data_IF_398072321875
#
_entry.id   IF_398072321875
#
_cell.length_a   1.000
_cell.length_b   1.000
_cell.length_c   1.000
_cell.angle_alpha   90.00
_cell.angle_beta   90.00
_cell.angle_gamma   90.00
#
_symmetry.space_group_name_H-M   'P 1'
#
loop_
_entity.id
_entity.type
_entity.pdbx_description
1 polymer ?
#
# COMPACT_ATOMS: atom_id res chain seq x y z
N UNK A 1 -13.69 -23.03 7.79
CA UNK A 1 -12.24 -23.15 7.25
C UNK A 1 -11.71 -22.85 5.56
N UNK A 2 -10.47 -22.38 5.20
CA UNK A 2 -10.00 -21.86 4.35
C UNK A 2 -9.73 -23.16 3.43
N UNK A 3 -10.73 -23.06 1.99
CA UNK A 3 -10.48 -23.81 1.38
C UNK A 3 -9.84 -23.26 -0.16
N UNK A 4 -9.20 -24.44 -0.86
CA UNK A 4 -8.57 -23.89 -1.62
C UNK A 4 -9.06 -22.89 -2.96
N UNK A 5 -11.04 -23.28 -3.36
CA UNK A 5 -11.24 -22.12 -3.79
C UNK A 5 -11.45 -20.59 -3.42
N UNK A 6 -11.43 -20.23 -2.02
CA UNK A 6 -11.31 -19.11 -1.74
C UNK A 6 -10.55 -18.60 -1.95
N UNK A 7 -8.60 -19.13 -2.12
CA UNK A 7 -7.20 -18.52 -2.75
C UNK A 7 -8.17 -18.21 -4.59
N UNK A 8 -8.33 -19.07 -5.02
CA UNK A 8 -8.83 -18.99 -6.38
C UNK A 8 -9.89 -17.17 -6.38
N UNK A 9 -10.94 -17.56 -5.84
CA UNK A 9 -11.81 -16.32 -5.89
C UNK A 9 -10.87 -14.88 -5.52
N UNK A 10 -10.08 -15.28 -4.52
CA UNK A 10 -9.22 -13.75 -3.79
C UNK A 10 -8.53 -13.49 -5.48
N UNK A 11 -7.57 -13.97 -5.84
CA UNK A 11 -6.73 -13.85 -7.44
C UNK A 11 -7.40 -13.57 -8.52
N UNK A 12 -9.23 -14.03 -8.45
CA UNK A 12 -9.84 -13.50 -9.96
C UNK A 12 -10.00 -11.80 -9.22
N UNK A 13 -10.07 -11.64 -8.23
CA UNK A 13 -10.44 -10.21 -7.91
C UNK A 13 -8.93 -9.23 -7.77
N UNK A 14 -7.50 -9.90 -8.18
CA UNK A 14 -6.54 -9.31 -8.27
C UNK A 14 -6.78 -8.38 -9.55
N UNK A 15 -6.37 -6.95 -9.44
CA UNK A 15 -6.48 -5.75 -10.45
C UNK A 15 -5.00 -5.36 -11.08
N UNK A 16 -4.46 -6.43 -12.18
CA UNK A 16 -3.45 -6.55 -12.65
C UNK A 16 -2.50 -4.49 -13.04
N UNK A 17 -3.30 -4.24 -13.31
CA UNK A 17 -2.91 -2.66 -13.49
C UNK A 17 -3.63 -1.43 -12.83
N UNK A 18 -3.68 -0.59 -12.16
CA UNK A 18 -4.06 0.45 -11.40
C UNK A 18 -4.37 1.66 -12.07
N UNK A 19 -5.96 1.62 -12.81
CA UNK A 19 -6.06 2.59 -13.81
C UNK A 19 -6.26 3.79 -14.03
N UNK A 20 -6.31 4.41 -12.78
CA UNK A 20 -6.35 6.36 -11.87
C UNK A 20 -4.97 6.10 -10.81
N UNK A 21 -3.51 6.34 -11.68
CA UNK A 21 -2.95 6.13 -10.31
C UNK A 21 -2.53 7.24 -8.82
N UNK A 22 -3.09 8.65 -9.42
CA UNK A 22 -2.67 9.57 -9.19
C UNK A 22 -3.51 9.46 -8.20
N UNK A 23 -5.06 9.17 -7.50
CA UNK A 23 -5.93 8.63 -6.56
C UNK A 23 -5.46 8.03 -5.50
N UNK A 24 -4.38 7.16 -5.82
CA UNK A 24 -3.49 6.44 -4.67
C UNK A 24 -1.90 7.53 -4.30
N UNK A 25 -1.97 7.03 -2.84
CA UNK A 25 -0.77 7.28 -2.76
C UNK A 25 -0.08 6.32 -1.69
N UNK A 26 0.77 5.28 -1.81
CA UNK A 26 1.36 4.23 -1.15
C UNK A 26 2.22 4.78 0.19
N UNK A 27 1.74 4.75 1.08
CA UNK A 27 2.77 5.19 2.81
C UNK A 27 3.18 3.62 3.12
N UNK A 28 4.77 3.40 2.83
CA UNK A 28 5.48 1.98 3.68
C UNK A 28 6.26 2.21 3.84
N UNK A 29 6.62 1.21 4.45
CA UNK A 29 8.09 1.34 5.63
C UNK A 29 8.49 -0.51 4.83
N UNK A 30 9.78 0.03 5.03
CA UNK A 30 11.02 -0.92 4.78
C UNK A 30 10.81 -2.49 5.98
N UNK A 31 11.07 -1.80 6.86
CA UNK A 31 10.59 -2.53 8.39
C UNK A 31 9.88 -3.17 8.21
N UNK A 32 8.39 -3.11 7.52
CA UNK A 32 7.10 -3.88 7.67
C UNK A 32 7.79 -5.55 7.77
N UNK A 33 7.64 -6.16 9.13
CA UNK A 33 8.04 -7.41 9.65
C UNK A 33 6.81 -8.31 8.61
N UNK A 34 5.35 -8.16 8.48
CA UNK A 34 4.32 -8.61 8.60
C UNK A 34 4.36 -8.95 6.53
N UNK A 35 4.52 -7.85 6.26
CA UNK A 35 4.65 -7.47 4.40
C UNK A 35 6.16 -7.32 3.93
N UNK A 36 6.06 -7.90 2.04
CA UNK A 36 7.02 -7.88 1.82
C UNK A 36 6.59 -6.03 1.14
N UNK A 37 7.58 -5.32 2.02
CA UNK A 37 7.36 -3.80 0.71
C UNK A 37 7.55 -3.96 -0.39
N UNK A 38 8.42 -4.18 -1.08
CA UNK A 38 9.03 -4.32 -2.24
C UNK A 38 7.48 -4.96 -3.12
N UNK A 39 6.26 -5.87 -2.54
CA UNK A 39 5.21 -6.11 -3.31
C UNK A 39 4.31 -4.60 -3.51
N UNK A 40 4.32 -3.97 -2.59
CA UNK A 40 3.53 -2.92 -2.67
C UNK A 40 4.64 -1.78 -3.20
N UNK A 41 5.75 -1.64 -3.16
CA UNK A 41 6.17 -0.35 -4.57
C UNK A 41 6.01 -1.31 -5.71
N UNK A 42 6.23 -1.99 -6.33
CA UNK A 42 6.24 -2.67 -7.67
C UNK A 42 4.34 -2.66 -8.28
N UNK A 43 3.66 -2.67 -7.21
CA UNK A 43 2.26 -3.04 -7.26
C UNK A 43 2.13 -1.05 -7.73
N UNK A 44 2.32 -0.19 -6.62
CA UNK A 44 2.26 0.92 -6.90
C UNK A 44 3.13 1.63 -7.78
N UNK A 45 4.06 1.26 -8.42
CA UNK A 45 5.08 1.90 -9.19
C UNK A 45 4.56 3.24 -9.78
N UNK A 46 3.21 3.42 -10.50
CA UNK A 46 3.00 4.57 -11.01
C UNK A 46 2.48 5.92 -10.44
N UNK A 47 1.85 5.21 -8.46
CA UNK A 47 1.16 6.17 -7.88
C UNK A 47 2.25 6.89 -7.09
N UNK A 48 1.99 7.85 -6.31
CA UNK A 48 2.97 8.12 -5.59
C UNK A 48 3.01 7.47 -4.24
N UNK A 49 4.13 7.72 -4.38
CA UNK A 49 4.97 6.79 -3.15
C UNK A 49 5.88 7.55 -1.94
N UNK A 50 5.73 7.20 -0.44
CA UNK A 50 6.38 7.80 0.16
C UNK A 50 6.92 6.16 0.91
N UNK A 51 8.39 5.99 1.05
CA UNK A 51 9.01 4.69 1.29
C UNK A 51 10.21 5.16 2.13
N UNK A 52 9.92 4.79 3.56
CA UNK A 52 10.61 5.21 4.53
C UNK A 52 11.67 3.84 5.07
N UNK A 53 12.73 4.16 5.10
CA UNK A 53 14.17 2.59 5.83
C UNK A 53 13.62 2.93 7.17
N UNK A 54 13.49 0.96 7.55
CA UNK A 54 12.92 1.12 8.91
C UNK A 54 11.37 1.29 9.16
N UNK A 55 11.53 1.64 10.33
CA UNK A 55 10.11 1.19 11.00
C UNK A 55 9.22 -0.06 11.17
N UNK A 56 8.12 -0.17 10.97
CA UNK A 56 7.17 -1.86 11.13
C UNK A 56 5.72 -1.57 10.49
N UNK A 57 5.45 -2.69 10.57
CA UNK A 57 3.84 -2.96 10.10
C UNK A 57 2.98 -2.08 10.65
N UNK A 58 3.08 -1.31 11.81
CA UNK A 58 1.89 -0.28 12.04
C UNK A 58 2.37 1.26 11.35
N UNK A 59 3.27 1.52 10.63
CA UNK A 59 3.80 2.92 10.01
C UNK A 59 4.13 3.61 11.30
N UNK A 60 5.50 3.27 11.85
CA UNK A 60 5.70 4.22 12.68
C UNK A 60 5.96 5.74 12.43
N UNK A 61 5.79 6.78 13.54
CA UNK A 61 5.54 7.96 12.97
C UNK A 61 3.92 8.53 12.13
N UNK A 62 3.44 7.96 12.46
CA UNK A 62 2.30 8.20 10.79
C UNK A 62 1.56 9.96 11.35
N UNK A 63 1.57 10.31 12.62
CA UNK A 63 1.12 11.52 13.13
C UNK A 63 1.67 12.90 11.90
N UNK A 64 2.93 12.51 11.13
CA UNK A 64 3.80 13.83 10.20
C UNK A 64 2.77 13.92 9.27
N UNK A 65 1.67 12.46 8.87
CA UNK A 65 1.21 12.66 7.33
C UNK A 65 -0.48 12.68 7.58
N UNK A 66 -1.26 13.27 8.59
CA UNK A 66 -2.54 13.59 8.68
C UNK A 66 -2.62 14.85 7.51
N UNK A 67 -1.95 15.55 8.05
CA UNK A 67 -1.74 17.23 7.09
C UNK A 67 -2.23 16.91 5.46
N UNK A 68 -0.64 16.22 5.23
CA UNK A 68 -0.54 15.95 3.52
C UNK A 68 -1.53 15.04 3.00
N UNK A 69 -2.28 13.98 4.29
CA UNK A 69 -3.45 12.81 3.75
C UNK A 69 -4.41 14.03 3.14
N UNK A 70 -5.20 14.53 3.37
CA UNK A 70 -5.90 15.66 3.47
C UNK A 70 -5.68 16.34 2.52
N UNK A 71 -4.47 17.13 2.23
CA UNK A 71 -4.52 17.48 0.46
C UNK A 71 -4.38 17.15 -0.49
N UNK A 72 -3.81 15.41 -0.21
CA UNK A 72 -3.84 14.74 -0.91
C UNK A 72 -4.95 14.26 -1.52
N UNK A 73 -5.95 14.22 -0.52
CA UNK A 73 -7.40 13.94 -0.64
C UNK A 73 -8.80 14.99 -1.38
N UNK A 74 -8.11 16.28 -1.51
CA UNK A 74 -8.55 17.94 -1.88
C UNK A 74 -9.51 17.96 -0.82
N UNK A 75 -9.88 17.39 0.69
CA UNK A 75 -10.56 17.70 1.43
C UNK A 75 -10.14 19.10 2.43
#
# INVERSE_FOLDING_TARGET
>A
MLEAKHIDELKALDVETIQSPDDFWLLQQEGDEVLDYRQAVDKYHQCKQTVEEKGDHSFVGFERFPEQIIRFLGL
#
